data_IF_668220834878
#
_entry.id   IF_668220834878
#
_cell.length_a   1.000
_cell.length_b   1.000
_cell.length_c   1.000
_cell.angle_alpha   90.00
_cell.angle_beta   90.00
_cell.angle_gamma   90.00
#
_symmetry.space_group_name_H-M   'P 1'
#
loop_
_entity.id
_entity.type
_entity.pdbx_description
1 polymer ?
#
# COMPACT_ATOMS: atom_id res chain seq x y z
N UNK A 1 59.82 14.80 -8.67
CA UNK A 1 58.83 15.09 -7.87
C UNK A 1 57.04 15.16 -8.38
N UNK A 2 56.12 13.77 -8.16
CA UNK A 2 55.17 13.60 -9.19
C UNK A 2 54.23 13.32 -8.34
N UNK A 3 53.35 14.71 -9.33
CA UNK A 3 52.19 15.01 -8.68
C UNK A 3 51.34 13.65 -8.84
N UNK A 4 50.68 13.82 -7.51
CA UNK A 4 49.43 12.69 -7.12
C UNK A 4 48.37 13.36 -6.96
N UNK A 5 47.32 13.37 -8.40
CA UNK A 5 46.09 13.55 -8.63
C UNK A 5 44.82 12.79 -7.72
N UNK A 6 44.55 12.91 -6.38
CA UNK A 6 43.62 12.53 -6.15
C UNK A 6 42.33 12.46 -6.85
N UNK A 7 41.80 12.06 -7.53
CA UNK A 7 40.51 12.35 -8.45
C UNK A 7 39.25 11.86 -6.88
N UNK A 8 38.88 12.52 -6.42
CA UNK A 8 37.23 13.17 -5.62
C UNK A 8 36.63 12.25 -6.82
N UNK A 9 35.98 11.20 -7.07
CA UNK A 9 35.15 10.68 -7.57
C UNK A 9 33.83 10.29 -6.86
N UNK A 10 33.18 11.68 -6.56
CA UNK A 10 31.66 12.00 -6.03
C UNK A 10 30.84 10.86 -6.65
N UNK A 11 30.76 9.69 -6.21
CA UNK A 11 29.63 9.00 -6.97
C UNK A 11 28.17 9.75 -6.57
N UNK A 12 27.83 10.67 -7.11
CA UNK A 12 26.03 11.13 -7.71
C UNK A 12 25.49 10.07 -7.56
N UNK A 13 24.84 9.32 -6.77
CA UNK A 13 24.01 8.18 -6.80
C UNK A 13 22.79 8.36 -7.55
N UNK A 14 22.64 8.54 -8.43
CA UNK A 14 21.31 8.92 -9.68
C UNK A 14 20.06 7.86 -9.16
N UNK A 15 19.46 8.39 -8.04
CA UNK A 15 18.74 7.64 -7.83
C UNK A 15 17.46 7.93 -8.64
N UNK A 16 17.21 7.09 -9.61
CA UNK A 16 15.93 7.17 -10.70
C UNK A 16 14.80 7.05 -9.70
N UNK A 17 14.40 7.97 -9.00
CA UNK A 17 13.16 8.44 -8.58
C UNK A 17 12.13 8.44 -10.08
N UNK A 18 11.73 7.34 -10.22
CA UNK A 18 10.97 7.29 -11.37
C UNK A 18 9.30 6.62 -10.77
N UNK A 19 8.86 7.21 -9.40
CA UNK A 19 7.67 7.17 -9.20
C UNK A 19 7.25 8.53 -9.95
N UNK A 20 5.85 8.54 -10.73
CA UNK A 20 5.60 9.92 -11.26
C UNK A 20 5.08 10.52 -10.11
N UNK A 21 6.43 11.53 -10.39
CA UNK A 21 6.33 12.96 -9.60
C UNK A 21 5.31 13.72 -9.64
N UNK A 22 4.05 13.39 -10.70
CA UNK A 22 3.07 14.12 -11.04
C UNK A 22 1.86 13.62 -10.26
N UNK A 23 0.88 14.37 -9.83
CA UNK A 23 -0.29 14.38 -8.91
C UNK A 23 -1.60 14.55 -10.32
N UNK A 24 -1.54 14.60 -10.96
CA UNK A 24 -2.07 14.45 -12.21
C UNK A 24 -3.37 13.70 -12.73
N UNK A 25 -4.90 14.17 -12.98
CA UNK A 25 -5.27 13.44 -13.70
C UNK A 25 -6.35 14.10 -14.45
N UNK A 26 -6.47 13.79 -15.75
CA UNK A 26 -7.04 14.22 -16.88
C UNK A 26 -6.75 15.92 -16.95
N UNK A 27 -5.53 15.88 -17.28
CA UNK A 27 -4.89 17.20 -17.27
C UNK A 27 -4.91 18.15 -15.90
N UNK A 28 -5.32 17.41 -15.09
CA UNK A 28 -5.85 18.53 -13.94
C UNK A 28 -5.04 18.38 -13.02
N UNK A 29 -4.01 19.17 -11.85
CA UNK A 29 -3.75 18.52 -10.78
C UNK A 29 -5.40 17.88 -10.20
N UNK A 30 -4.57 17.37 -9.50
CA UNK A 30 -5.61 15.86 -8.09
C UNK A 30 -6.32 17.35 -6.99
N UNK A 31 -7.26 17.48 -6.82
CA UNK A 31 -8.13 17.86 -6.30
C UNK A 31 -8.30 17.16 -5.03
N UNK A 32 -8.33 17.45 -3.29
CA UNK A 32 -8.19 16.97 -2.53
C UNK A 32 -8.85 17.70 -1.54
N UNK A 33 -10.27 17.00 -0.90
CA UNK A 33 -10.18 17.82 0.60
C UNK A 33 -9.83 17.52 1.72
N UNK A 34 -9.16 18.27 2.76
CA UNK A 34 -8.34 17.84 3.62
C UNK A 34 -9.27 17.72 5.11
N UNK A 35 -8.49 17.31 6.32
CA UNK A 35 -9.47 17.37 7.55
C UNK A 35 -10.00 18.46 8.09
N UNK A 36 -9.75 19.63 8.05
CA UNK A 36 -10.67 20.89 8.30
C UNK A 36 -11.31 21.05 7.61
N UNK A 37 -11.67 20.52 6.71
CA UNK A 37 -12.89 20.56 5.10
C UNK A 37 -12.13 22.20 4.10
N UNK A 38 -11.61 22.17 4.39
CA UNK A 38 -10.52 22.86 3.02
C UNK A 38 -10.26 21.88 1.95
N UNK A 39 -9.92 23.21 1.18
CA UNK A 39 -9.61 22.06 -0.22
C UNK A 39 -8.22 22.32 -0.91
N UNK A 40 -6.68 21.40 -0.93
CA UNK A 40 -5.51 21.96 -1.83
C UNK A 40 -5.92 21.18 -3.03
N UNK A 41 -5.17 21.74 -3.95
CA UNK A 41 -4.80 21.37 -5.56
C UNK A 41 -2.85 20.38 -5.50
N UNK A 42 -3.14 19.47 -5.56
CA UNK A 42 -2.06 18.60 -5.68
C UNK A 42 -1.65 18.61 -7.20
N UNK A 43 -0.27 18.90 -7.63
CA UNK A 43 -0.10 18.40 -9.01
C UNK A 43 1.45 18.02 -9.05
N UNK A 44 1.40 17.77 -7.38
CA UNK A 44 3.20 16.50 -7.47
C UNK A 44 2.93 15.59 -6.39
N UNK A 45 4.21 14.74 -5.99
CA UNK A 45 4.35 14.19 -4.88
C UNK A 45 4.55 15.30 -3.76
N UNK A 46 5.13 16.05 -4.15
CA UNK A 46 6.14 17.04 -3.21
C UNK A 46 4.98 18.05 -2.82
N UNK A 47 4.10 18.41 -3.44
CA UNK A 47 2.90 19.03 -2.77
C UNK A 47 2.07 18.66 -1.73
N UNK A 48 2.08 16.91 -2.16
CA UNK A 48 1.46 16.46 -0.94
C UNK A 48 2.02 15.99 0.05
N UNK A 49 3.26 15.87 -0.17
CA UNK A 49 4.46 15.66 0.80
C UNK A 49 5.23 17.24 2.16
N UNK A 50 4.81 18.23 1.24
CA UNK A 50 4.90 19.23 2.45
C UNK A 50 3.31 19.48 3.02
N UNK A 51 2.44 19.36 2.36
CA UNK A 51 1.06 19.28 2.73
C UNK A 51 0.72 18.51 4.16
N UNK A 52 1.60 17.09 3.79
CA UNK A 52 1.11 15.93 5.11
C UNK A 52 2.60 16.38 6.36
N UNK A 53 4.09 17.23 5.99
CA UNK A 53 4.12 17.41 7.06
C UNK A 53 3.68 18.55 7.73
N UNK A 54 3.04 19.68 7.31
CA UNK A 54 2.44 20.47 7.62
C UNK A 54 1.16 19.68 8.85
N UNK A 55 0.85 18.33 9.16
CA UNK A 55 0.25 18.03 9.36
C UNK A 55 -0.91 17.75 9.39
N UNK A 56 -1.40 18.22 7.82
CA UNK A 56 -2.55 17.39 7.47
C UNK A 56 -2.94 16.55 7.08
N UNK A 57 -3.96 15.78 6.40
CA UNK A 57 -4.16 14.71 6.07
C UNK A 57 -5.61 15.04 5.20
N UNK A 58 -5.64 14.07 3.77
CA UNK A 58 -6.55 14.37 3.42
C UNK A 58 -7.56 12.89 3.56
N UNK A 59 -9.04 13.79 3.24
CA UNK A 59 -10.35 13.33 4.01
C UNK A 59 -10.90 12.86 2.79
N UNK A 60 -11.23 13.28 1.82
CA UNK A 60 -11.76 13.29 0.66
C UNK A 60 -11.18 13.44 -0.90
N UNK A 61 -11.32 12.99 -1.61
CA UNK A 61 -10.95 12.59 -3.21
C UNK A 61 -12.06 13.01 -4.10
N UNK A 62 -12.84 14.45 -3.98
CA UNK A 62 -14.07 14.75 -4.85
C UNK A 62 -13.81 14.75 -6.01
N UNK A 63 -15.25 14.36 -6.43
CA UNK A 63 -15.35 14.85 -8.33
C UNK A 63 -14.29 13.69 -9.27
N UNK A 64 -14.04 12.29 -8.63
CA UNK A 64 -13.26 11.56 -9.38
C UNK A 64 -14.09 10.48 -9.60
N UNK A 65 -13.69 10.12 -11.11
CA UNK A 65 -14.43 8.21 -11.37
C UNK A 65 -13.98 7.52 -10.60
N UNK A 66 -14.76 6.37 -10.10
CA UNK A 66 -14.20 4.81 -9.78
C UNK A 66 -12.45 4.67 -10.08
N UNK A 67 -12.06 4.54 -11.19
CA UNK A 67 -10.75 4.32 -11.84
C UNK A 67 -9.53 4.97 -11.11
N UNK A 68 -10.11 6.76 -11.38
CA UNK A 68 -9.41 7.63 -10.88
C UNK A 68 -9.01 8.09 -9.77
N UNK A 69 -10.25 7.69 -8.76
CA UNK A 69 -10.20 7.38 -7.30
C UNK A 69 -8.93 6.82 -7.01
N UNK A 70 -9.33 5.01 -7.49
CA UNK A 70 -8.19 4.32 -7.30
C UNK A 70 -6.57 4.56 -7.72
N UNK A 71 -6.77 5.07 -8.58
CA UNK A 71 -5.35 5.72 -9.46
C UNK A 71 -4.96 6.41 -8.11
N UNK A 72 -5.60 7.80 -8.12
CA UNK A 72 -5.22 8.98 -7.05
C UNK A 72 -4.60 8.05 -5.58
N UNK A 73 -5.26 7.23 -4.68
CA UNK A 73 -5.35 6.52 -3.85
C UNK A 73 -3.86 6.03 -3.75
N UNK A 74 -3.77 5.25 -4.58
CA UNK A 74 -2.29 4.44 -4.83
C UNK A 74 -1.12 5.56 -5.33
N UNK A 75 -1.31 6.39 -6.18
CA UNK A 75 -0.05 7.37 -6.27
C UNK A 75 -0.22 8.49 -4.54
N UNK A 76 -1.14 8.33 -4.23
CA UNK A 76 -1.00 9.51 -3.16
C UNK A 76 0.30 8.67 -1.55
N UNK A 77 -0.28 7.48 -1.89
CA UNK A 77 0.03 6.44 -0.82
C UNK A 77 1.95 5.99 -1.35
N UNK A 78 1.72 5.69 -3.00
CA UNK A 78 2.95 5.60 -3.66
C UNK A 78 4.09 6.50 -3.09
N UNK A 79 3.64 8.47 -3.11
CA UNK A 79 4.21 9.24 -2.83
C UNK A 79 4.80 9.80 -1.27
N UNK A 80 4.08 9.17 -0.29
CA UNK A 80 3.88 9.17 0.67
C UNK A 80 5.08 8.11 1.69
N UNK A 81 5.07 6.79 0.94
CA UNK A 81 5.98 5.47 1.05
C UNK A 81 7.73 6.02 0.85
N UNK A 82 7.70 6.54 -0.92
CA UNK A 82 8.77 7.06 -1.04
C UNK A 82 9.36 8.11 -0.23
N UNK A 83 8.44 9.27 0.25
CA UNK A 83 9.21 10.40 1.12
C UNK A 83 9.66 9.55 2.75
N UNK A 84 8.85 9.04 2.96
CA UNK A 84 9.09 8.29 4.26
C UNK A 84 10.35 6.97 4.42
N UNK A 85 10.69 6.66 2.71
CA UNK A 85 11.67 5.40 2.70
C UNK A 85 13.07 6.45 2.86
N UNK A 86 12.87 7.32 2.36
CA UNK A 86 14.01 9.01 1.81
C UNK A 86 14.43 9.41 3.05
N UNK A 87 13.43 10.19 4.03
CA UNK A 87 13.46 10.81 5.18
C UNK A 87 14.04 9.95 5.78
N UNK A 88 13.75 8.58 6.74
CA UNK A 88 13.91 7.44 7.09
C UNK A 88 15.64 6.91 6.59
N UNK A 89 16.27 7.13 5.56
CA UNK A 89 17.57 6.29 4.98
C UNK A 89 17.05 4.73 5.20
N UNK A 90 16.17 4.43 4.86
CA UNK A 90 15.81 3.13 4.62
C UNK A 90 16.41 2.82 3.63
N UNK A 91 16.75 1.25 3.35
CA UNK A 91 17.11 0.75 2.44
C UNK A 91 16.36 -0.20 1.51
N UNK A 92 16.40 -0.37 0.39
CA UNK A 92 15.95 -1.52 -0.63
C UNK A 92 16.46 -3.11 0.40
N UNK A 93 15.35 -4.42 0.69
CA UNK A 93 15.82 -5.08 1.44
C UNK A 93 15.41 -6.38 0.21
N UNK A 94 15.90 -7.29 0.16
CA UNK A 94 15.71 -8.64 -0.22
C UNK A 94 14.65 -9.68 -0.04
N UNK A 95 14.38 -8.73 1.09
CA UNK A 95 13.36 -9.73 1.50
C UNK A 95 12.02 -10.64 0.46
N UNK A 96 11.98 -12.03 0.92
CA UNK A 96 11.42 -12.71 -0.06
C UNK A 96 9.90 -12.35 0.11
N UNK A 97 9.01 -12.06 -0.91
CA UNK A 97 7.79 -11.27 -1.03
C UNK A 97 7.06 -12.61 -0.56
N UNK A 98 5.82 -12.98 0.21
CA UNK A 98 4.90 -14.07 0.61
C UNK A 98 4.57 -14.29 -0.54
N UNK A 99 3.97 -15.50 -0.69
CA UNK A 99 3.49 -16.48 -1.87
C UNK A 99 1.76 -15.86 -1.33
N UNK A 100 1.20 -16.29 -2.07
CA UNK A 100 -0.28 -15.74 -2.00
C UNK A 100 -1.18 -16.93 -1.39
N UNK A 101 -0.53 -18.10 -1.14
CA UNK A 101 -1.18 -18.99 -0.45
C UNK A 101 -0.82 -18.91 1.61
N UNK A 102 0.50 -18.72 1.28
CA UNK A 102 0.85 -18.59 2.77
C UNK A 102 0.21 -16.70 3.23
N UNK A 103 -0.15 -15.98 2.74
CA UNK A 103 -0.92 -14.72 3.22
C UNK A 103 -2.11 -15.15 3.19
N UNK A 104 -3.09 -15.69 2.31
CA UNK A 104 -4.03 -16.32 2.77
C UNK A 104 -4.85 -16.77 3.95
N UNK A 105 -3.87 -18.12 4.44
CA UNK A 105 -3.66 -18.76 5.67
C UNK A 105 -3.30 -17.67 6.88
N UNK A 106 -2.92 -16.95 6.87
CA UNK A 106 -1.93 -15.94 7.90
C UNK A 106 -2.67 -14.36 7.68
N UNK A 107 -3.13 -14.21 6.85
CA UNK A 107 -3.96 -12.88 7.03
C UNK A 107 -4.97 -13.10 7.92
N UNK A 108 -5.24 -12.27 8.78
CA UNK A 108 -6.26 -12.23 9.71
C UNK A 108 -7.33 -11.88 8.33
N UNK A 109 -8.65 -12.20 9.00
CA UNK A 109 -10.17 -12.66 7.97
C UNK A 109 -10.22 -10.83 7.97
N UNK A 110 -10.37 -10.10 8.82
CA UNK A 110 -10.40 -8.40 8.44
C UNK A 110 -9.79 -7.50 7.11
N UNK A 111 -9.08 -8.22 6.78
CA UNK A 111 -8.56 -8.37 5.28
C UNK A 111 -9.12 -8.63 4.25
N UNK A 112 -9.76 -9.47 4.54
CA UNK A 112 -10.46 -10.22 3.19
C UNK A 112 -11.63 -9.16 2.87
N UNK A 113 -11.96 -9.92 1.52
CA UNK A 113 -12.94 -8.95 0.83
C UNK A 113 -14.59 -8.65 1.49
N UNK A 114 -14.73 -7.57 1.53
CA UNK A 114 -16.30 -7.67 1.97
C UNK A 114 -17.03 -6.06 1.30
N UNK A 115 -17.94 -6.36 1.04
CA UNK A 115 -19.33 -5.54 0.29
C UNK A 115 -19.63 -4.29 0.36
N UNK A 116 -19.80 -4.75 2.07
CA UNK A 116 -19.87 -3.57 2.96
C UNK A 116 -19.38 -3.49 4.23
N UNK A 117 -19.65 -2.05 5.15
CA UNK A 117 -19.09 -2.05 5.96
C UNK A 117 -20.11 -2.86 7.60
N UNK A 118 -21.03 -3.27 6.96
CA UNK A 118 -21.59 -4.33 8.44
C UNK A 118 -21.43 -5.37 8.02
N UNK A 119 -20.52 -6.24 6.52
CA UNK A 119 -20.28 -6.98 6.36
C UNK A 119 -18.85 -7.08 7.34
N UNK A 120 -18.04 -5.93 6.94
CA UNK A 120 -16.53 -6.03 7.51
C UNK A 120 -16.64 -5.77 8.83
N UNK A 121 -17.68 -5.28 9.75
CA UNK A 121 -17.69 -5.34 10.73
C UNK A 121 -18.09 -6.79 11.72
N UNK A 122 -19.12 -7.50 11.07
CA UNK A 122 -18.87 -8.92 11.00
C UNK A 122 -17.99 -9.36 11.27
N UNK A 123 -17.05 -9.09 10.44
CA UNK A 123 -16.40 -10.69 10.19
C UNK A 123 -15.02 -10.18 11.32
N UNK A 124 -14.80 -8.70 11.82
CA UNK A 124 -13.98 -8.56 11.89
C UNK A 124 -14.50 -9.00 13.61
N UNK A 125 -15.56 -8.59 14.01
CA UNK A 125 -16.16 -9.75 15.26
C UNK A 125 -16.22 -11.31 15.13
N UNK A 126 -16.90 -11.84 14.32
CA UNK A 126 -17.26 -12.95 14.51
C UNK A 126 -15.69 -13.95 13.76
N UNK A 127 -14.79 -13.30 13.14
CA UNK A 127 -13.53 -13.69 12.91
C UNK A 127 -12.27 -13.12 13.07
N UNK A 128 -12.26 -12.71 14.20
CA UNK A 128 -11.24 -11.99 14.66
C UNK A 128 -9.73 -12.62 14.92
N UNK A 129 -9.57 -14.20 14.92
CA UNK A 129 -8.79 -14.90 15.31
C UNK A 129 -8.38 -15.95 14.22
N UNK A 130 -9.08 -15.70 12.70
CA UNK A 130 -9.62 -16.01 11.71
C UNK A 130 -8.76 -15.75 10.49
N UNK A 131 -8.17 -16.79 9.71
CA UNK A 131 -7.07 -16.43 8.08
C UNK A 131 -8.52 -15.66 7.44
N UNK A 132 -7.99 -15.35 6.35
CA UNK A 132 -9.05 -15.36 5.38
C UNK A 132 -9.59 -16.40 4.50
N UNK A 133 -8.03 -17.33 4.77
CA UNK A 133 -8.97 -18.63 4.24
C UNK A 133 -10.13 -19.47 5.09
N UNK A 134 -9.79 -19.30 5.96
CA UNK A 134 -10.90 -19.56 7.50
C UNK A 134 -12.12 -18.97 6.88
N UNK A 135 -12.39 -17.41 6.74
CA UNK A 135 -13.60 -16.94 6.52
C UNK A 135 -13.76 -17.71 5.12
N UNK A 136 -12.89 -18.07 4.14
CA UNK A 136 -13.47 -18.31 2.57
C UNK A 136 -12.78 -19.56 2.62
N UNK A 137 -13.74 -20.94 3.36
CA UNK A 137 -12.94 -22.36 3.17
C UNK A 137 -12.29 -22.89 1.15
N UNK A 138 -13.27 -22.24 0.41
CA UNK A 138 -13.25 -22.85 -0.96
C UNK A 138 -12.11 -21.92 -2.08
N UNK A 139 -11.34 -20.91 -0.81
CA UNK A 139 -10.36 -20.42 -1.94
C UNK A 139 -8.99 -21.51 -2.47
N UNK A 140 -9.25 -21.73 -3.69
CA UNK A 140 -8.02 -21.90 -4.78
C UNK A 140 -7.17 -20.91 -5.29
N UNK A 141 -6.06 -21.54 -4.98
CA UNK A 141 -5.22 -20.46 -5.81
C UNK A 141 -4.48 -21.12 -7.24
N UNK A 142 -4.61 -20.76 -7.97
CA UNK A 142 -4.09 -20.71 -9.69
C UNK A 142 -3.38 -19.58 -10.23
N UNK A 143 -2.35 -20.25 -11.19
CA UNK A 143 -1.73 -19.00 -11.68
C UNK A 143 -1.52 -17.67 -11.16
N UNK A 144 -0.93 -17.58 -10.35
CA UNK A 144 -1.00 -16.41 -8.75
C UNK A 144 -2.38 -15.54 -8.37
N UNK A 145 -3.60 -16.31 -9.04
CA UNK A 145 -4.65 -16.18 -8.34
C UNK A 145 -5.09 -16.95 -7.29
N UNK A 146 -6.09 -16.29 -6.58
CA UNK A 146 -6.79 -17.38 -5.92
C UNK A 146 -8.35 -16.91 -6.25
N UNK A 147 -9.51 -18.12 -6.28
CA UNK A 147 -10.52 -17.89 -6.26
C UNK A 147 -11.65 -18.12 -5.17
N UNK A 148 -12.82 -17.84 -5.14
CA UNK A 148 -13.83 -18.58 -4.03
C UNK A 148 -15.04 -18.25 -4.71
N UNK A 149 -15.45 -19.51 -5.57
CA UNK A 149 -17.44 -19.28 -6.04
C UNK A 149 -18.21 -19.50 -5.37
N UNK A 150 -17.97 -19.46 -3.73
CA UNK A 150 -18.90 -19.78 -3.02
C UNK A 150 -19.25 -17.44 -2.48
N UNK A 151 -17.96 -17.08 -1.88
CA UNK A 151 -18.24 -15.67 -1.65
C UNK A 151 -18.03 -14.59 -3.05
N UNK A 152 -17.90 -15.29 -4.22
CA UNK A 152 -17.80 -14.76 -5.19
C UNK A 152 -16.55 -13.71 -5.24
N UNK A 153 -15.49 -14.37 -4.67
CA UNK A 153 -14.45 -13.06 -5.00
C UNK A 153 -13.03 -13.79 -4.85
N UNK A 154 -12.17 -13.03 -5.29
CA UNK A 154 -11.08 -13.13 -5.85
C UNK A 154 -9.70 -12.36 -5.01
N UNK A 155 -8.46 -12.78 -5.19
CA UNK A 155 -7.36 -12.16 -4.63
C UNK A 155 -5.94 -12.25 -5.71
N UNK A 156 -5.07 -11.39 -5.75
CA UNK A 156 -3.54 -11.77 -5.48
C UNK A 156 -2.90 -10.42 -5.14
N UNK A 157 -1.30 -10.70 -5.14
CA UNK A 157 -0.63 -10.21 -4.57
C UNK A 157 -0.07 -9.16 -6.04
N UNK A 158 -0.22 -7.98 -5.80
CA UNK A 158 -0.63 -6.59 -6.65
C UNK A 158 1.52 -6.51 -6.23
N UNK A 159 2.22 -6.33 -5.25
CA UNK A 159 3.31 -5.71 -5.06
C UNK A 159 3.76 -6.14 -3.46
N UNK A 160 5.02 -6.05 -3.23
CA UNK A 160 5.37 -6.36 -2.42
C UNK A 160 7.08 -5.29 -1.76
N UNK A 161 6.83 -4.03 -1.04
CA UNK A 161 7.59 -3.46 -0.42
C UNK A 161 8.80 -4.06 0.72
N UNK A 162 9.72 -3.97 0.37
CA UNK A 162 10.44 -3.83 1.33
C UNK A 162 11.51 -3.27 1.64
N UNK A 163 12.10 -2.68 3.15
CA UNK A 163 13.05 -1.97 3.77
C UNK A 163 13.63 -2.49 4.85
N UNK A 164 14.86 -1.89 4.99
CA UNK A 164 15.30 -1.90 6.14
C UNK A 164 16.08 -0.62 6.78
N UNK A 165 15.94 -0.49 7.72
CA UNK A 165 16.32 0.73 8.64
C UNK A 165 18.49 0.53 9.30
N UNK A 166 18.84 1.82 9.39
CA UNK A 166 19.80 1.21 9.93
C UNK A 166 20.38 0.25 10.89
N UNK A 167 19.26 0.48 11.89
CA UNK A 167 18.68 -0.66 13.33
C UNK A 167 18.75 -1.65 13.20
N UNK A 168 18.46 -2.53 11.64
CA UNK A 168 17.60 -3.66 11.12
C UNK A 168 16.33 -3.62 11.29
N UNK A 169 15.81 -2.95 11.38
CA UNK A 169 14.48 -2.54 11.57
C UNK A 169 13.69 -2.37 10.18
N UNK A 170 12.84 -3.60 9.56
CA UNK A 170 12.24 -3.88 8.61
C UNK A 170 10.84 -3.37 8.43
N UNK A 171 10.46 -2.94 7.49
CA UNK A 171 9.10 -2.24 6.82
C UNK A 171 9.14 -2.80 5.49
N UNK A 172 8.27 -4.25 6.34
CA UNK A 172 7.36 -5.09 4.81
C UNK A 172 5.93 -4.37 4.75
N UNK A 173 5.36 -4.20 3.58
CA UNK A 173 4.00 -3.69 2.93
C UNK A 173 3.50 -4.59 2.20
N UNK A 174 2.92 -5.79 2.15
CA UNK A 174 2.46 -6.72 0.77
C UNK A 174 0.89 -5.54 0.38
N UNK A 175 0.60 -5.57 -0.60
CA UNK A 175 -0.39 -5.06 -1.71
C UNK A 175 -1.07 -5.67 -1.90
N UNK A 176 -2.23 -6.40 -0.90
CA UNK A 176 -3.06 -7.31 -1.90
C UNK A 176 -4.74 -6.74 -2.50
N UNK A 177 -4.39 -6.94 -3.73
CA UNK A 177 -5.78 -6.80 -4.28
C UNK A 177 -7.02 -7.77 -4.30
N UNK A 178 -8.04 -7.30 -4.05
CA UNK A 178 -9.28 -8.49 -3.32
C UNK A 178 -10.78 -7.72 -4.50
N UNK A 179 -11.37 -8.47 -4.87
CA UNK A 179 -12.47 -8.10 -5.84
C UNK A 179 -13.30 -9.42 -5.85
N UNK A 180 -13.92 -9.25 -7.11
CA UNK A 180 -15.48 -9.93 -6.93
C UNK A 180 -15.06 -10.11 -8.65
N UNK A 181 -16.07 -11.87 -8.64
CA UNK A 181 -16.03 -12.62 -9.91
C UNK A 181 -16.81 -12.13 -10.56
N UNK A 182 -17.82 -11.67 -10.35
CA UNK A 182 -19.11 -11.02 -10.90
C UNK A 182 -19.32 -9.24 -11.63
N UNK A 183 -18.27 -8.69 -11.12
CA UNK A 183 -18.13 -7.55 -11.99
C UNK A 183 -16.88 -6.66 -11.58
N UNK A 184 -16.58 -5.37 -11.86
CA UNK A 184 -15.86 -4.28 -11.80
C UNK A 184 -15.32 -3.97 -10.35
N UNK A 185 -16.03 -4.31 -9.61
CA UNK A 185 -15.56 -4.33 -7.53
C UNK A 185 -14.22 -4.69 -7.38
N UNK A 186 -13.17 -4.14 -7.18
CA UNK A 186 -12.33 -4.87 -6.10
C UNK A 186 -11.20 -3.11 -5.58
N UNK A 187 -10.59 -3.68 -4.81
CA UNK A 187 -9.71 -2.98 -3.85
C UNK A 187 -8.22 -3.36 -3.99
N UNK A 188 -7.88 -2.38 -3.69
CA UNK A 188 -6.26 -2.44 -3.34
C UNK A 188 -5.86 -1.85 -2.17
N UNK A 189 -5.53 -3.09 -1.59
CA UNK A 189 -5.29 -2.61 -0.27
C UNK A 189 -3.78 -2.78 0.30
N UNK A 190 -3.25 -2.06 1.06
CA UNK A 190 -2.06 -1.93 1.63
C UNK A 190 -1.81 -2.08 2.84
N UNK A 191 -0.82 -3.29 3.34
CA UNK A 191 -0.81 -3.86 4.74
C UNK A 191 0.72 -4.17 4.88
N UNK A 192 1.04 -3.53 6.03
CA UNK A 192 2.24 -3.45 7.06
C UNK A 192 2.04 -4.40 7.54
N UNK A 193 3.25 -5.57 7.72
CA UNK A 193 3.45 -6.80 8.11
C UNK A 193 3.80 -6.37 9.46
N UNK A 194 3.49 -6.58 10.49
CA UNK A 194 4.27 -5.62 11.52
C UNK A 194 4.74 -7.38 12.37
N UNK A 195 4.23 -8.56 12.25
CA UNK A 195 4.87 -9.97 12.85
C UNK A 195 4.11 -11.24 12.28
N UNK A 196 5.39 -12.07 11.99
CA UNK A 196 4.66 -12.81 11.18
C UNK A 196 5.21 -14.68 11.99
N UNK A 197 5.20 -14.44 13.26
CA UNK A 197 5.77 -15.58 14.20
C UNK A 197 4.40 -16.49 14.76
N UNK A 198 3.32 -15.53 14.54
CA UNK A 198 1.92 -16.47 14.94
C UNK A 198 1.14 -17.21 13.49
N UNK A 199 0.18 -17.98 14.06
CA UNK A 199 -0.47 -18.60 12.79
C UNK A 199 -1.50 -17.69 12.21
N UNK A 200 -1.62 -16.76 13.35
CA UNK A 200 -2.35 -15.41 12.34
C UNK A 200 -1.15 -13.65 12.51
N UNK A 201 -1.26 -13.53 11.10
CA UNK A 201 -0.25 -12.57 11.38
C UNK A 201 -0.60 -11.18 11.51
N UNK A 202 0.19 -10.25 12.63
CA UNK A 202 -0.36 -8.59 13.02
C UNK A 202 -0.24 -8.26 11.69
N UNK A 203 -0.82 -7.35 11.20
CA UNK A 203 -0.80 -6.34 10.01
C UNK A 203 -1.69 -5.01 10.48
N UNK A 204 -1.53 -3.94 9.50
CA UNK A 204 -2.04 -2.75 9.70
C UNK A 204 -2.73 -2.29 8.33
N UNK A 205 -3.18 -1.61 8.40
CA UNK A 205 -3.97 -1.11 6.62
C UNK A 205 -3.22 -0.04 7.07
N UNK A 206 -2.54 0.44 5.75
CA UNK A 206 -2.05 1.70 5.08
C UNK A 206 -3.13 2.22 4.21
N UNK A 207 -2.95 3.55 4.63
CA UNK A 207 -3.19 4.61 3.41
C UNK A 207 -2.32 5.69 3.09
N UNK A 208 -2.86 6.58 2.51
CA UNK A 208 -2.18 7.64 2.66
C UNK A 208 -1.82 8.65 3.60
N UNK A 209 -2.53 8.50 4.42
CA UNK A 209 -2.52 9.41 6.07
C UNK A 209 -1.83 8.46 6.91
N UNK A 210 -1.56 7.20 6.74
CA UNK A 210 -0.77 6.34 7.38
C UNK A 210 0.55 7.07 8.83
N UNK A 211 0.74 7.12 9.45
CA UNK A 211 2.28 7.01 10.01
C UNK A 211 2.96 5.71 9.62
N UNK A 212 4.09 5.83 9.05
CA UNK A 212 5.11 4.77 7.85
C UNK A 212 6.43 5.21 8.84
#
# INVERSE_FOLDING_TARGET
MKYIAVVIATLLFSFNSSAANELIIDNSPLTVVLSDGNQAKLSSCSDFVALHNSGESVKELPDLSDPDYRYAKDALFGCWLSATVIKNGLLKSDSKKPDLVSVLKHFPAKAAYTISDELAQKVQTEYADKSIQDYTPDLKVTGGRALSTTQSTGYFIDNYYSFVAKDNKKLNILVLVEYALGGTAGNKSFWRIDDTSGDIWKITKLDENSPL
#
